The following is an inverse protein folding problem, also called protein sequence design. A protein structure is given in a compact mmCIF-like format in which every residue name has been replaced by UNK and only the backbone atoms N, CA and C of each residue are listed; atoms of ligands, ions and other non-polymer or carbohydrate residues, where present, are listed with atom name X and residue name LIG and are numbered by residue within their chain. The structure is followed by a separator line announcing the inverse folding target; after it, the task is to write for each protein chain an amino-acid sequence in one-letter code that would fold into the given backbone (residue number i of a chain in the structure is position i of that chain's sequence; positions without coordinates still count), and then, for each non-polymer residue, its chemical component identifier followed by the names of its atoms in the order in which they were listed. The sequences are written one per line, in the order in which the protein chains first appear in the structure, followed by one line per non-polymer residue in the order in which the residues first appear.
data_IF_270520640727
#
_entry.id   IF_270520640727
#
_cell.length_a   1.000
_cell.length_b   1.000
_cell.length_c   1.000
_cell.angle_alpha   90.00
_cell.angle_beta   90.00
_cell.angle_gamma   90.00
#
_symmetry.space_group_name_H-M   'P 1'
#
loop_
_entity.id
_entity.type
_entity.pdbx_description
1 polymer ?
#
# COMPACT_ATOMS: atom_id res chain seq x y z
N UNK A 1 -55.52 16.55 -21.74
CA UNK A 1 -54.84 17.39 -21.54
C UNK A 1 -54.04 16.33 -21.20
N UNK A 2 -52.80 16.57 -21.71
CA UNK A 2 -51.48 15.15 -21.63
C UNK A 2 -50.42 15.94 -20.67
N UNK A 3 -50.14 15.18 -19.53
CA UNK A 3 -49.92 15.48 -18.31
C UNK A 3 -47.95 15.02 -18.53
N UNK A 4 -47.11 15.67 -19.07
CA UNK A 4 -45.86 15.85 -19.26
C UNK A 4 -45.02 15.73 -18.10
N UNK A 5 -44.85 14.16 -17.44
CA UNK A 5 -43.51 14.17 -16.55
C UNK A 5 -42.39 14.35 -16.93
N UNK A 6 -41.79 15.50 -16.22
CA UNK A 6 -40.46 15.36 -16.63
C UNK A 6 -39.47 14.75 -15.26
N UNK A 7 -39.19 13.58 -16.04
CA UNK A 7 -38.38 12.62 -15.07
C UNK A 7 -36.97 13.01 -14.99
N UNK A 8 -36.36 13.82 -13.47
CA UNK A 8 -35.52 14.45 -13.44
C UNK A 8 -34.51 13.60 -13.28
N UNK A 9 -33.34 13.25 -14.05
CA UNK A 9 -32.62 12.18 -14.35
C UNK A 9 -31.62 12.51 -12.90
N UNK A 10 -32.11 10.90 -12.54
CA UNK A 10 -30.72 10.55 -11.57
C UNK A 10 -29.88 9.59 -12.64
N UNK A 11 -28.55 10.76 -13.28
CA UNK A 11 -27.50 10.08 -14.13
C UNK A 11 -26.46 9.92 -12.52
N UNK A 12 -27.28 8.35 -11.73
CA UNK A 12 -26.05 7.84 -10.96
C UNK A 12 -25.15 7.56 -12.44
N UNK A 13 -24.33 8.45 -12.19
CA UNK A 13 -22.44 7.69 -12.35
C UNK A 13 -22.12 6.86 -11.37
N UNK A 14 -22.61 5.52 -11.84
CA UNK A 14 -21.68 4.29 -11.10
C UNK A 14 -20.20 5.02 -11.49
N UNK A 15 -19.24 5.37 -10.50
CA UNK A 15 -18.06 5.58 -10.37
C UNK A 15 -17.86 3.64 -10.75
N UNK A 16 -17.32 3.39 -12.07
CA UNK A 16 -17.08 2.09 -12.57
C UNK A 16 -16.27 1.25 -11.17
N UNK A 17 -16.70 0.46 -10.49
CA UNK A 17 -15.94 -0.46 -9.31
C UNK A 17 -14.76 -0.50 -9.78
N UNK A 18 -13.32 0.38 -8.63
CA UNK A 18 -12.03 0.19 -9.51
C UNK A 18 -11.68 -1.04 -9.03
N UNK A 19 -11.02 -1.61 -9.95
CA UNK A 19 -10.91 -3.16 -9.73
C UNK A 19 -9.52 -3.23 -9.42
N UNK A 20 -10.10 -3.00 -8.04
CA UNK A 20 -9.52 -2.84 -6.49
C UNK A 20 -8.10 -3.83 -6.89
N UNK A 21 -8.68 -5.40 -7.18
CA UNK A 21 -7.50 -6.50 -6.84
C UNK A 21 -6.44 -6.27 -7.81
N UNK A 22 -6.80 -6.22 -8.86
CA UNK A 22 -6.13 -5.86 -10.00
C UNK A 22 -4.75 -4.63 -9.90
N UNK A 23 -5.12 -3.47 -9.09
CA UNK A 23 -4.54 -2.38 -8.97
C UNK A 23 -3.81 -2.61 -7.82
N UNK A 24 -4.28 -3.40 -6.93
CA UNK A 24 -3.17 -3.94 -5.43
C UNK A 24 -2.32 -5.07 -5.85
N UNK A 25 -2.48 -5.55 -6.80
CA UNK A 25 -1.24 -6.76 -7.82
C UNK A 25 -0.33 -5.77 -8.14
N UNK A 26 -0.86 -5.03 -8.65
CA UNK A 26 0.35 -3.90 -9.59
C UNK A 26 0.76 -3.00 -8.58
N UNK A 27 -0.09 -2.48 -7.66
CA UNK A 27 0.99 -2.01 -6.69
C UNK A 27 1.99 -2.71 -6.08
N UNK A 28 1.73 -3.67 -5.46
CA UNK A 28 2.62 -5.11 -4.82
C UNK A 28 3.75 -5.09 -5.32
N UNK A 29 3.65 -6.02 -7.06
CA UNK A 29 4.80 -5.87 -8.00
C UNK A 29 5.39 -4.91 -8.23
N UNK A 30 5.09 -3.21 -8.23
CA UNK A 30 5.90 -2.52 -8.16
C UNK A 30 6.96 -2.30 -6.99
N UNK A 31 6.14 -2.37 -6.38
CA UNK A 31 6.66 -1.94 -4.08
C UNK A 31 8.13 -3.55 -4.47
N UNK A 32 7.60 -4.44 -4.74
CA UNK A 32 8.45 -5.47 -5.03
C UNK A 32 9.93 -5.20 -5.78
N UNK A 33 9.83 -4.87 -7.18
CA UNK A 33 10.70 -4.37 -8.21
C UNK A 33 11.37 -3.61 -7.53
N UNK A 34 10.80 -2.40 -6.51
CA UNK A 34 11.13 -1.00 -6.06
C UNK A 34 12.81 -1.46 -5.05
N UNK A 35 12.25 -2.87 -4.00
CA UNK A 35 13.12 -2.74 -3.35
C UNK A 35 13.98 -4.08 -3.45
N UNK A 36 13.89 -4.98 -4.41
CA UNK A 36 14.75 -6.22 -5.13
C UNK A 36 15.74 -5.85 -5.50
N UNK A 37 16.93 -5.08 -5.15
CA UNK A 37 17.50 -4.07 -5.87
C UNK A 37 18.41 -4.97 -6.93
N UNK A 38 18.53 -5.86 -6.34
CA UNK A 38 19.99 -7.16 -7.07
C UNK A 38 19.17 -7.80 -8.03
N UNK A 39 17.83 -8.11 -8.24
CA UNK A 39 16.81 -8.66 -8.89
C UNK A 39 17.37 -10.02 -9.10
N UNK A 40 17.54 -10.81 -7.57
CA UNK A 40 17.55 -12.23 -7.46
C UNK A 40 15.86 -12.74 -6.83
N UNK A 41 15.09 -12.19 -6.75
CA UNK A 41 13.61 -12.05 -6.64
C UNK A 41 13.75 -12.81 -4.88
N UNK A 42 14.59 -12.18 -4.32
CA UNK A 42 14.12 -12.57 -2.63
C UNK A 42 14.30 -11.00 -2.35
N UNK A 43 13.87 -10.53 -1.23
CA UNK A 43 14.32 -9.20 -0.40
C UNK A 43 15.05 -9.65 0.84
N UNK A 44 16.07 -8.77 1.01
CA UNK A 44 17.33 -9.14 1.86
C UNK A 44 17.17 -7.92 2.96
N UNK A 45 17.31 -8.16 3.89
CA UNK A 45 16.99 -6.75 4.90
C UNK A 45 17.68 -5.33 4.66
N UNK A 46 19.18 -5.69 4.35
CA UNK A 46 19.52 -4.79 3.62
C UNK A 46 19.15 -3.81 2.43
N UNK A 47 18.09 -4.57 1.54
CA UNK A 47 17.94 -3.85 0.70
C UNK A 47 16.30 -3.38 0.76
N UNK A 48 15.47 -4.10 1.87
CA UNK A 48 14.37 -3.13 2.21
C UNK A 48 15.33 -1.89 3.04
N UNK A 49 15.94 -1.63 4.04
CA UNK A 49 16.72 -0.72 4.94
C UNK A 49 17.17 0.33 3.62
N UNK A 50 18.21 -0.21 2.43
CA UNK A 50 18.30 0.31 1.34
C UNK A 50 16.95 1.42 0.80
N UNK A 51 16.32 1.00 0.46
CA UNK A 51 15.03 1.37 0.01
C UNK A 51 14.22 2.38 1.04
N UNK A 52 14.69 2.19 2.06
CA UNK A 52 14.67 3.58 3.39
C UNK A 52 15.30 4.51 3.29
N UNK A 53 16.47 4.31 3.67
CA UNK A 53 17.39 5.52 3.26
C UNK A 53 17.13 6.44 1.93
N UNK A 54 16.97 5.38 0.96
CA UNK A 54 16.75 6.36 -0.40
C UNK A 54 15.20 7.05 -0.42
N UNK A 55 14.24 7.01 0.62
CA UNK A 55 12.84 7.46 0.65
C UNK A 55 13.59 8.99 1.63
N UNK A 56 14.31 8.98 2.70
CA UNK A 56 14.78 9.72 3.94
C UNK A 56 15.37 10.85 3.17
N UNK A 57 14.41 11.97 2.71
CA UNK A 57 15.45 13.01 1.95
C UNK A 57 15.95 14.02 3.07
N UNK A 58 15.75 13.83 4.37
CA UNK A 58 16.26 14.94 5.09
C UNK A 58 17.30 14.32 6.09
N UNK A 59 17.61 12.65 5.69
CA UNK A 59 18.73 12.30 6.44
C UNK A 59 18.19 12.41 7.76
N UNK A 60 17.37 12.47 8.30
CA UNK A 60 17.14 12.52 10.06
C UNK A 60 16.93 10.53 10.42
N UNK A 61 16.60 9.53 9.86
CA UNK A 61 16.67 8.65 10.11
C UNK A 61 15.85 7.98 10.22
N UNK A 62 14.22 8.64 9.83
CA UNK A 62 12.67 8.68 9.77
C UNK A 62 12.00 8.96 8.42
N UNK A 63 10.86 8.42 7.94
CA UNK A 63 10.37 8.65 7.32
C UNK A 63 9.07 9.27 7.11
N UNK A 64 8.98 10.26 6.77
CA UNK A 64 7.93 11.18 6.54
C UNK A 64 6.75 10.72 5.82
N UNK A 65 5.45 10.64 6.29
CA UNK A 65 4.68 10.38 5.03
C UNK A 65 4.51 10.98 4.10
N UNK A 66 5.23 12.57 3.59
CA UNK A 66 5.50 13.59 2.63
C UNK A 66 7.16 12.47 2.16
N UNK A 67 8.04 11.91 2.55
CA UNK A 67 8.66 11.61 1.68
C UNK A 67 8.47 10.25 0.96
N UNK A 68 7.64 9.61 1.55
CA UNK A 68 7.33 8.38 1.55
C UNK A 68 6.17 8.26 0.17
N UNK A 69 5.94 9.70 0.02
CA UNK A 69 4.63 9.81 -0.83
C UNK A 69 5.37 9.66 -2.31
N UNK A 70 6.23 10.86 -1.87
CA UNK A 70 7.63 11.44 -3.06
C UNK A 70 8.36 10.65 -4.27
N UNK A 71 8.36 9.43 -3.80
CA UNK A 71 9.25 8.70 -4.51
C UNK A 71 8.42 7.77 -5.62
N UNK A 72 7.54 7.50 -5.68
CA UNK A 72 6.92 6.74 -7.06
C UNK A 72 5.78 7.48 -7.71
N UNK A 73 5.96 7.03 -8.89
CA UNK A 73 5.18 7.59 -10.17
C UNK A 73 3.56 6.56 -9.38
N UNK A 74 3.12 6.15 -8.61
CA UNK A 74 2.05 4.98 -8.66
C UNK A 74 1.59 5.35 -7.04
N UNK A 75 0.61 6.26 -6.88
CA UNK A 75 0.26 6.83 -5.78
C UNK A 75 -0.73 6.18 -4.98
N UNK A 76 -1.52 5.26 -5.92
CA UNK A 76 -2.90 4.84 -5.63
C UNK A 76 -3.44 4.21 -3.67
N UNK A 77 -2.07 3.63 -3.19
CA UNK A 77 -2.03 2.88 -1.99
C UNK A 77 -1.15 3.57 -1.16
N UNK A 78 -0.09 4.63 -1.46
CA UNK A 78 0.64 4.74 -0.42
C UNK A 78 0.63 5.36 0.96
N UNK A 79 -0.48 6.72 0.48
CA UNK A 79 -0.99 7.21 1.78
C UNK A 79 -1.92 6.13 2.51
N UNK A 80 -1.98 5.55 2.06
CA UNK A 80 -2.85 3.88 2.96
C UNK A 80 -1.67 3.17 3.50
N UNK A 81 -0.65 2.78 2.81
CA UNK A 81 0.34 1.88 3.45
C UNK A 81 0.95 2.79 4.85
N UNK A 82 1.57 3.75 4.42
CA UNK A 82 1.90 4.83 5.65
C UNK A 82 1.00 4.52 6.65
N UNK A 83 -0.44 5.06 6.73
CA UNK A 83 -1.04 5.04 7.58
C UNK A 83 -1.50 3.71 8.34
N UNK A 84 -1.09 2.62 7.60
CA UNK A 84 -1.07 1.46 8.31
C UNK A 84 0.22 1.04 8.82
N UNK A 85 1.15 1.00 8.52
CA UNK A 85 2.67 1.40 9.13
C UNK A 85 3.10 2.22 10.48
N UNK A 86 2.42 3.13 10.28
CA UNK A 86 2.84 4.16 11.29
C UNK A 86 1.73 3.86 12.65
N UNK A 87 2.46 2.65 13.28
CA UNK A 87 1.57 1.92 14.45
C UNK A 87 1.49 3.04 15.97
N UNK A 88 2.47 4.11 15.71
CA UNK A 88 2.45 4.72 17.23
C UNK A 88 1.65 6.09 16.72
N UNK A 89 1.19 6.15 15.51
CA UNK A 89 0.63 7.23 14.95
C UNK A 89 1.76 8.89 15.34
N UNK A 90 3.17 9.01 15.34
CA UNK A 90 3.89 10.27 15.68
C UNK A 90 4.51 10.81 13.79
N UNK A 91 4.05 9.91 13.41
CA UNK A 91 3.77 10.54 11.52
C UNK A 91 5.16 10.01 11.01
N UNK A 92 5.97 8.95 11.54
CA UNK A 92 6.80 8.72 10.74
C UNK A 92 7.01 7.63 10.83
N UNK A 93 7.89 6.50 10.34
CA UNK A 93 8.31 5.22 9.70
C UNK A 93 9.75 5.18 10.11
N UNK A 94 10.45 4.65 11.07
CA UNK A 94 11.62 4.78 11.42
C UNK A 94 12.37 3.02 10.96
N UNK A 95 13.52 3.04 11.19
CA UNK A 95 14.43 2.00 11.12
C UNK A 95 13.88 0.59 11.79
N UNK A 96 12.82 0.83 12.91
CA UNK A 96 13.20 -0.21 14.34
C UNK A 96 11.49 -0.73 13.39
N UNK A 97 10.54 0.16 12.85
CA UNK A 97 9.54 -0.01 12.39
C UNK A 97 9.63 -1.27 10.82
N UNK A 98 10.86 -0.59 10.19
CA UNK A 98 10.97 -1.64 8.97
C UNK A 98 11.48 -2.74 9.68
N UNK A 99 12.60 -3.21 10.03
CA UNK A 99 12.96 -4.29 11.10
C UNK A 99 11.91 -5.25 11.21
N UNK A 100 10.93 -4.61 12.11
CA UNK A 100 9.81 -4.85 12.68
C UNK A 100 8.86 -5.30 11.51
N UNK A 101 8.61 -4.73 10.05
CA UNK A 101 8.06 -5.62 8.97
C UNK A 101 8.84 -7.02 8.70
N UNK A 102 10.27 -6.16 8.63
CA UNK A 102 10.57 -7.87 8.01
C UNK A 102 10.80 -8.70 8.83
N UNK A 103 11.00 -8.99 10.18
CA UNK A 103 10.43 -10.18 10.73
C UNK A 103 8.78 -10.83 10.81
N UNK A 104 8.01 -9.75 10.58
CA UNK A 104 6.33 -10.23 10.30
C UNK A 104 6.28 -10.61 8.94
N UNK A 105 6.81 -10.03 8.08
CA UNK A 105 6.96 -10.40 6.50
C UNK A 105 7.75 -11.72 6.12
N UNK A 106 9.09 -12.27 6.82
CA UNK A 106 9.20 -13.33 6.74
C UNK A 106 8.90 -14.80 7.46
N UNK A 107 8.11 -15.09 7.17
CA UNK A 107 7.00 -16.39 7.91
C UNK A 107 7.69 -17.24 8.29
N UNK A 108 8.40 -17.90 7.52
CA UNK A 108 9.32 -19.43 7.57
C UNK A 108 10.58 -18.78 8.41
N UNK A 109 11.10 -17.63 8.60
CA UNK A 109 12.24 -17.28 9.91
C UNK A 109 13.65 -17.94 9.08
N UNK A 110 13.47 -17.34 7.74
CA UNK A 110 14.90 -18.06 6.94
C UNK A 110 15.80 -16.75 6.85
N UNK A 111 15.48 -15.69 6.92
CA UNK A 111 15.94 -14.38 7.11
C UNK A 111 16.36 -13.95 5.69
N UNK A 112 15.17 -14.29 4.47
CA UNK A 112 15.05 -14.12 3.34
C UNK A 112 13.30 -13.69 3.13
N UNK A 113 13.16 -12.42 2.58
CA UNK A 113 11.72 -12.59 2.25
C UNK A 113 11.32 -12.90 0.53
N UNK A 114 10.54 -13.84 0.43
CA UNK A 114 10.44 -14.33 -0.94
C UNK A 114 9.52 -13.68 -1.68
N UNK A 115 9.20 -13.97 -2.28
CA UNK A 115 8.06 -13.01 -3.47
C UNK A 115 6.86 -13.34 -2.88
N UNK A 116 6.60 -14.72 -2.56
CA UNK A 116 5.36 -15.08 -2.05
C UNK A 116 4.82 -14.31 -0.46
N UNK A 117 5.93 -14.41 0.20
CA UNK A 117 5.71 -14.06 1.09
C UNK A 117 5.68 -12.15 1.62
N UNK A 118 6.17 -11.77 0.72
CA UNK A 118 5.67 -10.16 0.24
C UNK A 118 3.99 -9.86 -0.53
N UNK A 119 4.34 -10.47 -1.34
CA UNK A 119 2.89 -10.55 -1.61
C UNK A 119 2.20 -10.68 -0.66
N UNK A 120 1.80 -11.54 -0.23
CA UNK A 120 0.50 -12.02 1.25
C UNK A 120 0.57 -10.93 2.21
N UNK A 121 1.95 -10.46 2.48
CA UNK A 121 2.07 -9.31 3.86
C UNK A 121 1.85 -7.97 2.79
N UNK A 122 1.93 -7.93 1.88
CA UNK A 122 1.56 -6.26 1.39
C UNK A 122 0.27 -6.35 0.50
N UNK A 123 -0.21 -6.93 0.25
CA UNK A 123 -1.64 -7.66 -0.40
C UNK A 123 -2.83 -7.49 1.06
N UNK A 124 -1.81 -7.90 1.81
CA UNK A 124 -3.22 -7.84 3.18
C UNK A 124 -3.08 -6.40 3.76
N UNK A 125 -1.66 -5.96 4.28
CA UNK A 125 -1.91 -4.39 4.37
C UNK A 125 -2.31 -3.26 3.48
N UNK A 126 -2.47 -3.65 2.47
CA UNK A 126 -3.32 -2.85 1.21
C UNK A 126 -4.60 -3.18 1.59
N UNK A 127 -5.46 -4.38 1.73
CA UNK A 127 -6.73 -4.64 2.11
C UNK A 127 -7.14 -3.83 3.44
N UNK A 128 -6.36 -4.29 4.38
CA UNK A 128 -6.78 -3.33 5.53
C UNK A 128 -6.25 -2.28 5.37
N UNK A 129 -5.72 -1.21 5.38
CA UNK A 129 -5.72 0.51 4.65
C UNK A 129 -6.67 0.80 4.18
N UNK A 130 -7.29 -0.09 3.15
CA UNK A 130 -8.48 0.16 2.14
C UNK A 130 -9.53 -0.04 3.05
N UNK A 131 -9.61 -1.28 3.89
CA UNK A 131 -10.69 -1.19 4.88
C UNK A 131 -10.86 -0.21 5.96
N UNK A 132 -9.83 0.50 6.93
CA UNK A 132 -9.75 1.05 7.32
C UNK A 132 -10.13 2.98 7.00
N UNK A 133 -8.79 2.73 5.89
CA UNK A 133 -9.16 4.18 5.43
C UNK A 133 -9.30 4.89 4.00
N UNK A 134 -9.89 3.77 3.13
CA UNK A 134 -10.30 3.89 2.30
C UNK A 134 -11.41 4.80 1.54
N UNK A 135 -12.20 5.03 2.73
CA UNK A 135 -13.02 6.29 2.91
C UNK A 135 -12.37 7.49 2.63
N UNK A 136 -11.29 7.77 3.08
CA UNK A 136 -10.50 9.31 3.01
C UNK A 136 -10.24 9.72 1.73
N UNK A 137 -10.33 8.23 0.31
CA UNK A 137 -9.58 8.96 -0.27
C UNK A 137 -11.07 8.72 -1.45
N UNK A 138 -11.87 8.22 -1.18
CA UNK A 138 -13.20 7.53 -2.05
C UNK A 138 -13.46 5.99 -2.69
N UNK A 139 -12.78 5.36 -1.61
CA UNK A 139 -12.44 4.14 -2.28
C UNK A 139 -13.85 3.40 -1.27
N UNK A 140 -14.12 2.40 -1.94
CA UNK A 140 -15.48 1.68 -0.89
C UNK A 140 -14.50 0.50 -0.18
N UNK A 141 -14.79 0.26 0.91
CA UNK A 141 -14.40 -0.80 1.66
C UNK A 141 -14.38 -2.18 0.54
N UNK A 142 -13.64 -3.18 0.74
CA UNK A 142 -13.59 -4.30 -0.04
C UNK A 142 -14.04 -5.35 0.68
N UNK A 143 -14.98 -5.80 0.26
CA UNK A 143 -15.38 -7.10 1.10
C UNK A 143 -14.42 -7.87 0.96
N UNK A 144 -14.53 -8.81 2.61
CA UNK A 144 -13.50 -9.88 2.85
C UNK A 144 -13.18 -10.89 1.67
N UNK A 145 -11.97 -11.05 1.06
CA UNK A 145 -11.80 -11.89 0.06
C UNK A 145 -12.03 -13.36 0.35
N UNK A 146 -12.95 -14.18 0.10
CA UNK A 146 -13.39 -15.82 0.40
C UNK A 146 -12.29 -16.59 0.14
N UNK A 147 -11.46 -16.63 1.01
CA UNK A 147 -10.87 -17.87 1.11
C UNK A 147 -11.20 -19.15 0.54
#
# INVERSE_FOLDING_TARGET
MQLLIFVLGFSSVFAAPLDTHQHIITAVDHSFTDVDTDRDGIIQLSELEASFFHVDFDGNKKVSESEFESRSTNHTFRKLVFLELDYDGDGFLDVSAIQGEYTVMDTNADNLVSRREFDTYYTKVIETAIAKYGFLIGITPIPPSSQ
#
